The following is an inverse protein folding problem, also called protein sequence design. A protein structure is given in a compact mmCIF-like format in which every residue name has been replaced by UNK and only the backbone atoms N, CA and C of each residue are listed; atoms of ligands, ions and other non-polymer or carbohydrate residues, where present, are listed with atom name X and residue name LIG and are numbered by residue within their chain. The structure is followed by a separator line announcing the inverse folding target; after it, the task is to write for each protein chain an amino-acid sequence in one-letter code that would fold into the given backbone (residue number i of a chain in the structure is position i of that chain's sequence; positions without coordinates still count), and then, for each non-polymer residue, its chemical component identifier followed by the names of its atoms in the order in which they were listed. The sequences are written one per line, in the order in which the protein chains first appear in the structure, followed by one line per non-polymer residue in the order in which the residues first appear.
data_IF_079088674831
#
_entry.id   IF_079088674831
#
_cell.length_a   1.000
_cell.length_b   1.000
_cell.length_c   1.000
_cell.angle_alpha   90.00
_cell.angle_beta   90.00
_cell.angle_gamma   90.00
#
_symmetry.space_group_name_H-M   'P 1'
#
loop_
_entity.id
_entity.type
_entity.pdbx_description
1 polymer ?
#
# COMPACT_ATOMS: atom_id res chain seq x y z
N UNK A 1 8.16 -16.42 -9.78
CA UNK A 1 8.15 -16.40 -8.28
C UNK A 1 8.47 -14.45 -8.44
N UNK A 2 7.79 -13.73 -7.95
CA UNK A 2 7.70 -12.39 -8.05
C UNK A 2 8.42 -11.87 -7.08
N UNK A 3 8.84 -10.73 -8.01
CA UNK A 3 10.01 -9.68 -7.21
C UNK A 3 9.67 -9.80 -5.26
N UNK A 4 8.43 -9.46 -5.36
CA UNK A 4 7.49 -8.67 -4.01
C UNK A 4 7.66 -10.07 -2.91
N UNK A 5 7.76 -11.31 -3.48
CA UNK A 5 7.84 -12.15 -2.45
C UNK A 5 9.02 -12.53 -1.86
N UNK A 6 9.91 -11.87 -2.82
CA UNK A 6 11.59 -11.73 -1.94
C UNK A 6 11.63 -11.10 -0.40
N UNK A 7 10.38 -10.18 -0.39
CA UNK A 7 10.61 -9.22 0.68
C UNK A 7 9.21 -8.97 1.76
N UNK A 8 8.01 -9.47 1.18
CA UNK A 8 6.90 -9.43 1.57
C UNK A 8 6.52 -10.75 1.98
N UNK A 9 5.49 -11.68 2.63
CA UNK A 9 5.38 -12.69 3.26
C UNK A 9 3.69 -12.56 2.29
N UNK A 10 3.08 -11.08 2.24
CA UNK A 10 1.81 -11.40 1.40
C UNK A 10 1.69 -10.23 0.85
N UNK A 11 1.24 -10.35 -0.65
CA UNK A 11 0.75 -9.03 -1.37
C UNK A 11 -0.08 -8.99 -1.77
N UNK A 12 -0.83 -7.78 -1.70
CA UNK A 12 -2.61 -7.34 -1.45
C UNK A 12 -2.29 -6.34 -2.38
N UNK A 13 -3.40 -6.16 -3.53
CA UNK A 13 -3.84 -5.22 -3.90
C UNK A 13 -5.98 -4.82 -3.48
N UNK A 14 -6.10 -3.71 -3.17
CA UNK A 14 -6.99 -3.29 -2.83
C UNK A 14 -7.83 -2.66 -3.38
N UNK A 15 -9.15 -2.91 -3.42
CA UNK A 15 -10.00 -2.45 -5.03
C UNK A 15 -11.22 -3.00 -4.17
N UNK A 16 -12.39 -2.06 -4.61
CA UNK A 16 -13.71 -1.58 -3.98
C UNK A 16 -14.59 -2.65 -4.37
N UNK A 17 -15.39 -3.43 -4.74
CA UNK A 17 -15.98 -4.65 -4.97
C UNK A 17 -17.03 -4.11 -6.47
N UNK A 18 -17.40 -2.18 -5.79
CA UNK A 18 -18.15 -1.72 -7.05
C UNK A 18 -17.27 -1.25 -8.37
N UNK A 19 -16.02 -1.58 -8.21
CA UNK A 19 -14.86 -1.35 -9.40
C UNK A 19 -14.19 -2.54 -10.21
N UNK A 20 -15.09 -3.48 -10.68
CA UNK A 20 -14.41 -4.65 -11.42
C UNK A 20 -13.58 -3.74 -12.50
N UNK A 21 -13.88 -2.68 -12.99
CA UNK A 21 -13.13 -2.52 -14.17
C UNK A 21 -11.71 -2.08 -13.38
N UNK A 22 -11.47 -1.58 -12.72
CA UNK A 22 -10.48 -1.11 -12.09
C UNK A 22 -9.40 -2.45 -11.52
N UNK A 23 -10.14 -3.39 -11.53
CA UNK A 23 -9.38 -4.49 -10.74
C UNK A 23 -8.87 -5.08 -12.34
N UNK A 24 -9.63 -5.60 -13.17
CA UNK A 24 -9.42 -6.13 -14.46
C UNK A 24 -8.26 -4.62 -15.30
N UNK A 25 -8.25 -3.70 -15.26
CA UNK A 25 -6.98 -3.03 -15.58
C UNK A 25 -5.66 -3.60 -14.95
N UNK A 26 -5.92 -2.90 -12.96
CA UNK A 26 -4.41 -3.28 -12.58
C UNK A 26 -4.01 -4.75 -12.62
N UNK A 27 -4.71 -5.67 -12.80
CA UNK A 27 -4.43 -7.24 -12.99
C UNK A 27 -4.14 -7.64 -14.27
N UNK A 28 -3.93 -6.77 -15.32
CA UNK A 28 -3.26 -6.65 -16.58
C UNK A 28 -1.88 -6.43 -16.25
N UNK A 29 -1.56 -4.81 -15.73
CA UNK A 29 -0.26 -4.33 -15.79
C UNK A 29 0.50 -5.20 -14.95
N UNK A 30 -0.68 -6.15 -13.60
CA UNK A 30 0.65 -7.02 -13.05
C UNK A 30 1.13 -7.93 -13.51
N UNK A 31 0.38 -8.59 -14.53
CA UNK A 31 0.76 -9.71 -15.80
C UNK A 31 1.81 -9.24 -16.67
N UNK A 32 1.70 -7.89 -17.07
CA UNK A 32 2.61 -7.81 -18.09
C UNK A 32 4.43 -7.38 -17.10
N UNK A 33 3.83 -6.89 -15.80
CA UNK A 33 5.19 -6.96 -15.16
C UNK A 33 5.78 -8.46 -14.32
N UNK A 34 5.06 -9.11 -14.84
CA UNK A 34 5.29 -10.54 -14.35
C UNK A 34 5.17 -10.77 -12.58
N UNK A 35 4.39 -10.22 -11.92
CA UNK A 35 3.64 -9.85 -11.08
C UNK A 35 2.86 -10.81 -10.87
N UNK A 36 2.77 -12.52 -10.10
CA UNK A 36 1.77 -13.67 -9.98
C UNK A 36 1.43 -14.00 -8.61
N UNK A 37 1.77 -13.53 -7.51
CA UNK A 37 1.78 -13.49 -5.88
C UNK A 37 0.44 -12.60 -5.44
N UNK A 38 -0.07 -11.04 -6.25
CA UNK A 38 -0.59 -10.38 -5.49
C UNK A 38 -2.74 -10.84 -5.57
N UNK A 39 -3.05 -10.81 -4.45
CA UNK A 39 -3.73 -10.93 -3.74
C UNK A 39 -4.60 -10.02 -4.17
N UNK A 40 -6.28 -9.83 -4.36
CA UNK A 40 -7.22 -8.94 -4.33
C UNK A 40 -7.63 -9.12 -2.73
N UNK A 41 -7.43 -7.63 -2.45
CA UNK A 41 -8.57 -7.35 -1.14
C UNK A 41 -9.54 -6.32 -0.84
N UNK A 42 -11.10 -7.17 -1.32
CA UNK A 42 -11.94 -6.31 -1.09
C UNK A 42 -12.00 -5.28 -0.11
N UNK A 43 -11.95 -3.80 -0.94
CA UNK A 43 -11.74 -2.38 0.06
C UNK A 43 -12.99 -2.40 0.89
N UNK A 44 -12.97 -1.63 2.33
CA UNK A 44 -14.25 -1.03 2.59
C UNK A 44 -14.71 -0.12 1.70
N UNK A 45 -15.96 0.19 1.72
CA UNK A 45 -16.31 1.35 0.83
C UNK A 45 -16.81 1.92 2.09
N UNK A 46 -16.76 3.34 1.89
CA UNK A 46 -16.97 4.02 3.32
C UNK A 46 -18.34 4.48 2.81
N UNK A 47 -18.73 4.77 1.69
CA UNK A 47 -19.96 5.46 1.67
C UNK A 47 -21.27 4.48 2.24
N UNK A 48 -20.87 3.34 2.62
CA UNK A 48 -21.35 1.66 3.04
C UNK A 48 -21.10 2.02 4.54
N UNK A 49 -20.44 2.67 5.46
CA UNK A 49 -20.35 2.38 6.52
C UNK A 49 -21.11 3.47 7.00
N UNK A 50 -21.23 2.71 8.59
CA UNK A 50 -22.64 3.25 9.67
C UNK A 50 -21.84 4.01 10.40
N UNK A 51 -21.35 5.30 10.81
CA UNK A 51 -20.29 6.16 11.69
C UNK A 51 -21.89 6.57 12.30
N UNK A 52 -22.64 6.05 12.80
CA UNK A 52 -23.41 5.93 14.61
C UNK A 52 -22.85 5.72 15.62
N UNK A 53 -22.89 7.06 16.18
CA UNK A 53 -22.15 6.58 17.65
C UNK A 53 -20.84 5.81 17.93
N UNK A 54 -19.87 6.61 16.56
CA UNK A 54 -18.52 5.84 16.31
C UNK A 54 -17.92 8.20 16.01
N UNK A 55 -16.93 7.88 17.37
CA UNK A 55 -16.47 8.80 17.20
C UNK A 55 -15.36 9.07 16.26
N UNK A 56 -15.05 10.24 15.34
CA UNK A 56 -14.20 10.12 13.97
C UNK A 56 -13.95 11.03 13.90
N UNK A 57 -12.79 12.27 13.58
CA UNK A 57 -12.49 13.35 12.82
C UNK A 57 -13.48 13.46 11.42
N UNK A 58 -14.02 14.00 12.21
CA UNK A 58 -15.24 14.54 11.26
C UNK A 58 -14.83 15.18 9.87
N UNK A 59 -13.94 15.85 9.63
CA UNK A 59 -12.80 16.29 8.49
C UNK A 59 -12.80 15.41 7.08
N UNK A 60 -12.23 14.20 7.71
CA UNK A 60 -11.88 12.82 7.07
C UNK A 60 -13.76 12.67 5.84
N UNK A 61 -12.75 12.02 4.85
CA UNK A 61 -14.32 12.34 3.53
C UNK A 61 -14.49 10.51 3.89
N UNK A 62 -15.47 10.38 3.22
CA UNK A 62 -16.20 8.54 3.84
C UNK A 62 -15.54 7.85 2.99
N UNK A 63 -14.17 8.41 1.67
CA UNK A 63 -13.69 7.50 1.43
C UNK A 63 -12.36 7.07 1.87
N UNK A 64 -11.58 8.02 2.65
CA UNK A 64 -10.47 8.34 3.57
C UNK A 64 -10.85 7.45 4.82
N UNK A 65 -12.07 7.10 5.11
CA UNK A 65 -12.58 6.55 6.44
C UNK A 65 -12.57 5.08 5.58
N UNK A 66 -12.94 4.71 4.56
CA UNK A 66 -12.89 3.39 3.83
C UNK A 66 -11.89 2.87 3.58
N UNK A 67 -10.87 3.27 3.31
CA UNK A 67 -9.30 3.52 3.34
C UNK A 67 -8.40 2.50 4.63
N UNK A 68 -8.88 3.17 5.37
CA UNK A 68 -8.55 3.52 6.88
C UNK A 68 -8.72 2.50 7.29
N UNK A 69 -10.36 1.60 7.12
CA UNK A 69 -10.89 0.67 7.79
C UNK A 69 -10.31 -0.57 7.11
N UNK A 70 -10.01 -0.47 5.79
CA UNK A 70 -9.29 -1.29 5.30
C UNK A 70 -7.85 -1.74 5.43
N UNK A 71 -7.23 -0.91 5.72
CA UNK A 71 -5.81 -1.16 6.01
C UNK A 71 -5.89 -1.83 7.45
N UNK A 72 -6.66 -1.55 8.73
CA UNK A 72 -6.88 -1.70 9.40
C UNK A 72 -7.13 -3.55 9.67
N UNK A 73 -8.33 -3.73 8.75
CA UNK A 73 -8.59 -5.26 8.19
C UNK A 73 -7.35 -5.88 7.64
N UNK A 74 -6.54 -5.51 6.91
CA UNK A 74 -5.31 -6.38 6.52
C UNK A 74 -4.24 -6.44 7.58
N UNK A 75 -4.43 -5.25 8.69
CA UNK A 75 -2.98 -5.41 9.59
C UNK A 75 -3.63 -6.92 10.66
N UNK A 76 -5.41 -6.75 11.21
CA UNK A 76 -5.48 -8.06 11.87
C UNK A 76 -5.25 -9.14 11.12
N UNK A 77 -5.83 -9.24 9.20
CA UNK A 77 -5.61 -10.58 8.86
C UNK A 77 -3.83 -10.42 8.82
N UNK A 78 -2.90 -10.06 8.45
CA UNK A 78 -1.54 -9.96 8.67
C UNK A 78 -1.06 -11.11 10.29
N UNK A 79 -1.41 -10.04 11.29
CA UNK A 79 -1.33 -10.70 12.32
C UNK A 79 -2.04 -12.07 12.85
N UNK A 80 -2.96 -11.68 12.41
CA UNK A 80 -3.90 -13.36 12.58
C UNK A 80 -2.63 -14.55 11.85
N UNK A 81 -2.51 -14.55 10.64
CA UNK A 81 -1.97 -15.11 9.80
C UNK A 81 -0.33 -15.43 9.75
N UNK A 82 0.22 -14.54 11.26
CA UNK A 82 1.77 -14.47 11.32
C UNK A 82 2.59 -13.79 10.56
N UNK A 83 1.90 -12.81 9.34
CA UNK A 83 2.76 -12.59 8.23
C UNK A 83 4.13 -11.65 8.96
N UNK A 84 5.06 -11.23 9.15
CA UNK A 84 6.00 -10.07 9.65
C UNK A 84 5.69 -9.35 8.76
N UNK A 85 5.63 -9.52 7.44
CA UNK A 85 5.42 -8.05 6.74
C UNK A 85 4.36 -8.16 5.76
N UNK A 86 3.85 -7.09 5.39
CA UNK A 86 2.90 -7.05 3.91
C UNK A 86 2.86 -5.75 3.15
N UNK A 87 3.17 -6.52 1.98
CA UNK A 87 3.09 -4.69 0.69
C UNK A 87 1.24 -4.86 0.62
N UNK A 88 0.86 -3.74 0.23
CA UNK A 88 -0.50 -2.92 0.25
C UNK A 88 -0.49 -2.42 -1.03
N UNK A 89 -0.90 -2.11 -2.16
CA UNK A 89 -1.28 -1.31 -3.28
C UNK A 89 -2.59 -1.13 -3.63
N UNK A 90 -2.94 0.13 -3.95
CA UNK A 90 -4.13 0.42 -4.93
C UNK A 90 -4.30 0.28 -5.50
N UNK A 91 -5.82 -0.05 -6.72
CA UNK A 91 -6.24 -0.68 -7.74
C UNK A 91 -5.74 0.10 -9.08
N UNK A 92 -4.95 1.22 -8.66
CA UNK A 92 -4.61 1.99 -9.77
C UNK A 92 -3.36 2.43 -9.70
N UNK A 93 -2.75 1.82 -9.16
CA UNK A 93 -1.05 1.88 -9.39
C UNK A 93 -0.80 1.33 -10.37
N UNK A 94 0.49 1.78 -10.89
CA UNK A 94 1.53 1.40 -11.82
C UNK A 94 3.09 1.47 -12.01
N UNK A 95 3.76 0.60 -12.45
CA UNK A 95 5.01 0.58 -12.21
C UNK A 95 5.86 1.29 -13.67
N UNK A 96 7.15 1.90 -12.85
CA UNK A 96 7.70 2.94 -14.09
C UNK A 96 9.18 2.36 -14.23
N UNK A 97 9.80 2.33 -15.40
CA UNK A 97 11.05 1.59 -15.72
C UNK A 97 11.52 1.34 -14.45
N UNK A 98 11.88 2.45 -13.54
CA UNK A 98 12.56 1.72 -12.33
C UNK A 98 12.37 0.66 -11.54
N UNK A 99 11.05 0.13 -11.77
CA UNK A 99 10.50 -0.68 -10.74
C UNK A 99 11.52 -1.93 -11.30
N UNK A 100 12.46 -1.92 -12.45
CA UNK A 100 13.54 -3.32 -12.52
C UNK A 100 14.55 -2.60 -11.72
N UNK A 101 14.72 -1.88 -10.69
CA UNK A 101 15.62 -1.52 -9.85
C UNK A 101 15.48 -1.86 -8.40
N UNK A 102 13.59 -2.32 -8.31
CA UNK A 102 12.99 -2.67 -6.98
C UNK A 102 13.89 -3.17 -5.65
N UNK A 103 14.84 -4.26 -6.31
CA UNK A 103 15.82 -5.04 -5.63
C UNK A 103 16.88 -4.22 -5.02
N UNK A 104 17.21 -3.30 -5.45
CA UNK A 104 18.26 -2.73 -5.26
C UNK A 104 17.92 -1.31 -4.07
N UNK A 105 16.98 -0.73 -4.17
CA UNK A 105 16.16 -0.10 -3.26
C UNK A 105 15.51 -0.67 -1.83
N UNK A 106 15.21 -2.17 -1.87
CA UNK A 106 14.78 -2.95 -0.86
C UNK A 106 15.82 -3.00 -0.34
N UNK A 107 16.79 -3.60 -0.70
CA UNK A 107 18.31 -4.16 -0.50
C UNK A 107 18.64 -2.84 0.25
N UNK A 108 18.37 -1.70 0.20
CA UNK A 108 18.68 -0.27 0.84
C UNK A 108 18.34 -0.12 2.01
N UNK A 109 17.02 -0.86 2.49
CA UNK A 109 15.92 0.00 3.43
C UNK A 109 16.67 -0.38 4.68
N UNK A 110 16.55 0.06 5.73
CA UNK A 110 17.23 -0.58 6.94
C UNK A 110 16.66 -1.52 7.44
N UNK A 111 17.08 -2.30 8.53
CA UNK A 111 16.29 -3.20 8.77
C UNK A 111 15.19 -2.80 10.38
N UNK A 112 15.58 -1.83 10.58
CA UNK A 112 14.53 -1.42 11.67
C UNK A 112 13.30 -0.70 11.09
N UNK A 113 12.81 -0.73 9.79
CA UNK A 113 12.06 0.07 9.21
C UNK A 113 10.55 -0.45 10.18
N UNK A 114 9.62 0.35 10.08
CA UNK A 114 7.98 0.23 10.30
C UNK A 114 7.22 0.14 9.68
N UNK A 115 7.47 1.09 8.61
CA UNK A 115 6.51 1.20 6.96
C UNK A 115 7.78 1.63 6.03
N UNK A 116 7.64 1.78 4.92
CA UNK A 116 8.31 1.86 3.46
C UNK A 116 7.28 2.05 2.65
N UNK A 117 7.26 3.28 2.43
CA UNK A 117 6.63 3.80 0.95
C UNK A 117 7.31 3.95 -0.32
N UNK A 118 6.64 2.88 -1.09
CA UNK A 118 7.51 2.90 -2.29
C UNK A 118 6.48 3.59 -3.29
N UNK A 119 5.10 3.89 -3.01
CA UNK A 119 4.67 5.05 -3.96
C UNK A 119 3.67 6.18 -2.71
N UNK A 120 3.72 7.10 -3.80
CA UNK A 120 3.23 7.95 -2.09
C UNK A 120 3.80 9.82 -2.58
N UNK A 121 2.71 10.45 -2.39
CA UNK A 121 3.17 11.96 -2.61
C UNK A 121 3.73 12.58 -1.25
N UNK A 122 4.95 13.40 -1.30
CA UNK A 122 5.22 14.03 0.22
C UNK A 122 4.74 15.45 0.00
N UNK A 123 4.08 15.91 1.35
CA UNK A 123 3.58 17.29 1.25
C UNK A 123 4.73 18.40 1.87
N UNK A 124 4.59 19.37 1.80
CA UNK A 124 5.43 20.36 2.06
C UNK A 124 5.38 20.72 3.26
N UNK A 125 6.58 20.65 3.98
CA UNK A 125 6.49 21.27 5.51
C UNK A 125 8.36 20.74 5.94
N UNK A 126 8.57 19.79 6.62
CA UNK A 126 9.93 19.43 6.68
C UNK A 126 10.70 18.70 5.84
N UNK A 127 11.34 18.91 5.63
CA UNK A 127 12.51 18.37 4.37
C UNK A 127 12.74 16.48 4.78
N UNK A 128 12.72 15.95 3.62
CA UNK A 128 12.86 14.11 4.44
C UNK A 128 14.23 14.33 4.10
N UNK A 129 14.72 13.32 5.60
CA UNK A 129 16.40 13.29 5.92
C UNK A 129 16.42 12.13 5.39
N UNK A 130 17.86 12.24 4.49
CA UNK A 130 18.48 11.20 3.62
C UNK A 130 18.99 10.28 4.70
N UNK A 131 19.06 9.14 4.38
CA UNK A 131 19.04 7.62 4.57
C UNK A 131 20.16 7.17 4.42
N UNK A 132 19.86 7.13 3.05
CA UNK A 132 21.32 7.15 2.32
C UNK A 132 20.91 7.40 0.70
N UNK A 133 21.88 6.95 -0.07
CA UNK A 133 21.93 7.07 -1.22
C UNK A 133 20.46 6.95 -2.13
N UNK A 134 19.79 5.87 -1.69
CA UNK A 134 18.36 5.47 -2.30
C UNK A 134 17.38 6.23 -1.69
N UNK A 135 17.19 5.86 -0.06
CA UNK A 135 16.48 5.79 1.18
C UNK A 135 16.19 7.16 1.66
N UNK A 136 15.23 7.75 1.72
CA UNK A 136 14.80 9.16 2.77
C UNK A 136 13.69 8.68 3.50
N UNK A 137 14.04 9.40 5.16
CA UNK A 137 13.10 8.83 6.07
C UNK A 137 11.86 10.45 5.88
N UNK A 138 11.10 9.57 5.98
CA UNK A 138 9.40 10.35 5.53
C UNK A 138 9.38 11.26 6.83
N UNK A 139 8.78 12.44 6.48
CA UNK A 139 8.10 13.10 8.08
C UNK A 139 6.71 13.40 8.00
N UNK A 140 6.02 13.60 6.18
CA UNK A 140 4.97 13.58 6.36
C UNK A 140 3.98 13.02 4.71
N UNK A 141 3.85 12.28 4.86
CA UNK A 141 3.43 11.46 3.24
C UNK A 141 1.65 11.60 3.47
N UNK A 142 1.61 12.03 1.74
CA UNK A 142 -0.25 11.81 1.61
C UNK A 142 -0.38 11.41 0.47
N UNK A 143 -1.32 10.59 -0.16
CA UNK A 143 -1.34 10.13 -1.30
C UNK A 143 -0.83 8.49 -1.29
N UNK A 144 -0.89 7.70 -0.29
CA UNK A 144 -0.08 6.02 -0.32
C UNK A 144 -0.57 5.20 -1.47
N UNK A 145 -0.23 4.81 -2.31
CA UNK A 145 -0.46 4.01 -3.69
C UNK A 145 0.15 2.35 -3.59
N UNK A 146 1.19 2.50 -2.50
CA UNK A 146 2.06 1.28 -2.41
C UNK A 146 2.78 1.69 -1.10
N UNK A 147 2.02 1.01 0.00
CA UNK A 147 3.04 0.86 1.32
C UNK A 147 3.55 -0.61 1.37
N UNK A 148 4.30 -1.07 2.31
CA UNK A 148 4.81 -2.20 3.31
C UNK A 148 5.23 -1.58 5.04
N UNK A 149 4.33 -2.83 5.31
CA UNK A 149 3.90 -2.46 6.62
C UNK A 149 4.58 -4.00 7.22
#
# INVERSE_FOLDING_TARGET
MSVFSKYFDKVYCINLDRRPDRWDKVSKIFEVNGIDDVVRFSAVDGNQLNLEGIEHNKTLLKGELGILETHIHLIKEAKENKYDTILVMEDDVYFTNKFNEFDQYMNSVPNDWDMVFIGGNHLYGNPPVSVNEKIIKLNHTVAIHCIAI
#
